data_IF_427736373896
#
_entry.id   IF_427736373896
#
_cell.length_a   1.000
_cell.length_b   1.000
_cell.length_c   1.000
_cell.angle_alpha   90.00
_cell.angle_beta   90.00
_cell.angle_gamma   90.00
#
_symmetry.space_group_name_H-M   'P 1'
#
loop_
_entity.id
_entity.type
_entity.pdbx_description
1 polymer ?
#
# COMPACT_ATOMS: atom_id res chain seq x y z
N UNK A 1 -4.52 15.40 -10.95
CA UNK A 1 -4.31 16.03 -9.68
C UNK A 1 -4.57 15.31 -8.60
N UNK A 2 -4.90 13.99 -8.87
CA UNK A 2 -5.29 13.16 -7.64
C UNK A 2 -4.17 12.07 -7.43
N UNK A 3 -3.36 12.08 -8.39
CA UNK A 3 -2.28 11.73 -8.19
C UNK A 3 -1.11 11.97 -6.97
N UNK A 4 -1.30 13.27 -6.38
CA UNK A 4 -0.53 13.74 -5.10
C UNK A 4 -1.06 12.93 -4.12
N UNK A 5 -2.33 12.14 -4.16
CA UNK A 5 -2.59 11.23 -3.17
C UNK A 5 -2.20 9.85 -3.00
N UNK A 6 -1.39 9.46 -4.14
CA UNK A 6 -0.01 8.99 -3.63
C UNK A 6 0.94 8.76 -2.67
N UNK A 7 1.81 9.39 -2.70
CA UNK A 7 2.28 9.90 -1.69
C UNK A 7 1.90 10.30 -0.32
N UNK A 8 0.60 11.26 -0.36
CA UNK A 8 0.23 11.02 0.75
C UNK A 8 -0.85 9.76 1.48
N UNK A 9 -1.51 9.00 0.03
CA UNK A 9 -1.65 7.65 1.53
C UNK A 9 -0.70 6.99 1.56
N UNK A 10 0.57 7.04 1.32
CA UNK A 10 2.01 5.94 1.72
C UNK A 10 2.27 6.67 2.84
N UNK A 11 2.66 8.45 2.73
CA UNK A 11 2.78 9.14 3.98
C UNK A 11 1.93 8.39 5.32
N UNK A 12 0.59 8.75 4.90
CA UNK A 12 -0.71 8.41 5.84
C UNK A 12 -0.12 7.32 6.97
N UNK A 13 -0.38 5.87 6.09
CA UNK A 13 0.10 4.65 5.98
C UNK A 13 0.93 4.50 7.19
N UNK A 14 2.43 5.06 6.84
CA UNK A 14 3.08 4.81 8.19
C UNK A 14 2.69 5.58 8.94
N UNK A 15 2.26 7.19 9.41
CA UNK A 15 1.79 7.69 10.24
C UNK A 15 0.88 7.07 11.28
N UNK A 16 -0.21 6.12 10.37
CA UNK A 16 -0.73 5.61 10.57
C UNK A 16 -0.59 4.66 11.65
N UNK A 17 0.17 3.46 11.44
CA UNK A 17 1.22 2.87 11.79
C UNK A 17 1.98 2.93 13.40
N UNK A 18 3.04 3.61 12.81
CA UNK A 18 3.57 4.04 14.01
C UNK A 18 2.95 5.17 15.62
N UNK A 19 1.43 5.68 15.16
CA UNK A 19 0.99 6.14 15.74
C UNK A 19 0.37 5.11 16.92
N UNK A 20 0.11 4.10 16.65
CA UNK A 20 -0.33 2.96 17.29
C UNK A 20 0.43 2.19 17.87
N UNK A 21 1.52 1.60 17.21
CA UNK A 21 3.05 0.95 17.83
C UNK A 21 4.06 1.36 18.82
N UNK A 22 4.12 2.83 18.33
CA UNK A 22 5.56 3.59 18.66
C UNK A 22 4.73 4.67 19.63
N UNK A 23 4.31 5.48 19.60
CA UNK A 23 3.28 6.59 19.98
C UNK A 23 2.25 6.34 21.23
N UNK A 24 1.66 5.35 20.99
CA UNK A 24 0.54 5.06 21.98
C UNK A 24 -0.62 6.51 21.70
N UNK A 25 -0.45 6.85 20.70
CA UNK A 25 -1.35 7.43 20.07
C UNK A 25 -2.70 7.34 19.18
N UNK A 26 -3.40 6.17 19.95
CA UNK A 26 -4.71 5.68 19.05
C UNK A 26 -5.50 6.26 18.13
N UNK A 27 -5.79 7.18 19.01
CA UNK A 27 -7.14 8.17 18.06
C UNK A 27 -6.17 9.31 16.82
N UNK A 28 -5.08 9.40 16.89
CA UNK A 28 -4.12 10.19 15.40
C UNK A 28 -4.21 8.71 14.64
N UNK A 29 -3.39 8.00 15.05
CA UNK A 29 -3.69 6.91 14.32
C UNK A 29 -4.67 6.56 13.14
N UNK A 30 -5.96 6.56 13.88
CA UNK A 30 -6.86 5.91 13.33
C UNK A 30 -7.32 7.23 12.14
N UNK A 31 -7.15 8.55 12.70
CA UNK A 31 -7.52 10.01 11.79
C UNK A 31 -6.98 9.84 10.66
N UNK A 32 -5.33 9.49 10.81
CA UNK A 32 -4.17 9.10 9.79
C UNK A 32 -5.01 7.90 9.07
N UNK A 33 -5.05 6.51 9.65
CA UNK A 33 -5.60 6.09 9.13
C UNK A 33 -6.76 5.86 7.90
N UNK A 34 -8.16 6.68 8.53
CA UNK A 34 -9.39 7.40 7.71
C UNK A 34 -8.68 7.87 6.98
N UNK A 35 -7.84 8.95 7.05
CA UNK A 35 -7.45 9.74 5.68
C UNK A 35 -6.69 8.83 4.88
N UNK A 36 -6.07 8.24 4.95
CA UNK A 36 -5.08 6.98 4.31
C UNK A 36 -6.50 6.40 3.46
N UNK A 37 -7.10 5.45 3.68
CA UNK A 37 -8.11 4.92 3.30
C UNK A 37 -8.98 6.06 2.44
N UNK A 38 -9.20 7.27 3.08
CA UNK A 38 -10.01 8.04 2.04
C UNK A 38 -9.11 8.34 0.61
N UNK A 39 -7.60 8.69 0.94
CA UNK A 39 -7.05 8.96 0.05
C UNK A 39 -6.54 7.76 -1.36
N UNK A 40 -6.35 6.58 -0.56
CA UNK A 40 -6.37 5.42 -1.43
C UNK A 40 -7.71 5.05 -2.04
N UNK A 41 -8.96 5.24 -1.13
CA UNK A 41 -9.94 5.03 -1.82
C UNK A 41 -10.81 6.20 -2.86
N UNK A 42 -10.43 6.93 -3.10
CA UNK A 42 -10.66 8.02 -4.34
C UNK A 42 -9.75 7.68 -5.13
N UNK A 43 -8.28 7.23 -5.11
CA UNK A 43 -6.90 6.70 -6.33
C UNK A 43 -8.07 5.83 -7.17
N UNK A 44 -8.13 4.56 -5.96
CA UNK A 44 -9.28 3.59 -6.86
C UNK A 44 -10.74 3.29 -7.53
N UNK A 45 -11.26 4.48 -7.28
CA UNK A 45 -12.55 5.12 -8.05
C UNK A 45 -12.12 5.88 -9.15
N UNK A 46 -11.06 5.99 -9.02
CA UNK A 46 -10.40 7.30 -10.72
C UNK A 46 -9.87 6.41 -11.55
N UNK A 47 -8.85 5.60 -10.89
CA UNK A 47 -7.95 5.10 -12.03
C UNK A 47 -7.97 3.72 -12.06
N UNK A 48 -7.74 2.79 -13.13
CA UNK A 48 -7.55 1.59 -12.93
C UNK A 48 -6.53 0.99 -12.50
N UNK A 49 -5.73 1.28 -12.94
CA UNK A 49 -3.79 0.99 -11.95
C UNK A 49 -4.19 1.20 -10.19
N UNK A 50 -4.12 2.36 -10.44
CA UNK A 50 -4.33 2.84 -8.64
C UNK A 50 -5.57 1.74 -8.15
N UNK A 51 -6.74 1.40 -8.64
CA UNK A 51 -7.68 0.42 -8.04
C UNK A 51 -6.93 -1.11 -7.63
N UNK A 52 -6.10 -1.22 -9.06
CA UNK A 52 -5.53 -2.55 -8.86
C UNK A 52 -4.97 -2.86 -8.02
N UNK A 53 -3.57 -1.54 -8.14
CA UNK A 53 -3.24 -1.78 -6.29
C UNK A 53 -3.29 -1.66 -4.95
N UNK A 54 -4.52 -0.81 -5.09
CA UNK A 54 -5.25 -0.50 -3.43
C UNK A 54 -5.82 -1.79 -3.39
N UNK A 55 -6.13 -2.19 -4.26
CA UNK A 55 -7.33 -3.03 -3.92
C UNK A 55 -6.14 -4.33 -3.44
N UNK A 56 -5.41 -4.25 -4.12
CA UNK A 56 -4.83 -5.94 -4.34
C UNK A 56 -3.78 -5.58 -2.59
N UNK A 57 -2.82 -4.26 -2.09
CA UNK A 57 -2.82 -4.29 -0.78
C UNK A 57 -3.66 -4.40 -0.22
N UNK A 58 -4.96 -4.05 -0.08
CA UNK A 58 -5.75 -3.83 1.08
C UNK A 58 -6.27 -5.80 0.99
N UNK A 59 -6.57 -6.72 0.11
CA UNK A 59 -6.17 -8.03 0.01
C UNK A 59 -5.47 -8.81 0.32
N UNK A 60 -4.03 -8.27 0.00
CA UNK A 60 -2.95 -8.86 0.95
C UNK A 60 -2.70 -8.75 2.57
N UNK A 61 -3.48 -7.54 2.81
CA UNK A 61 -2.91 -7.02 4.30
C UNK A 61 -4.16 -7.74 5.32
N UNK A 62 -5.37 -7.99 4.43
CA UNK A 62 -5.98 -8.92 4.89
C UNK A 62 -5.85 -10.45 5.28
N UNK A 63 -5.65 -10.72 4.19
CA UNK A 63 -4.90 -12.68 4.05
C UNK A 63 -3.41 -12.94 5.39
N UNK A 64 -2.91 -11.39 5.05
CA UNK A 64 -1.66 -11.49 6.44
C UNK A 64 -2.37 -11.70 8.12
N UNK A 65 -3.49 -11.28 7.89
CA UNK A 65 -4.30 -10.78 9.27
C UNK A 65 -3.83 -9.57 9.64
N UNK A 66 -2.98 -8.86 8.72
CA UNK A 66 -2.59 -7.35 9.44
C UNK A 66 -3.54 -6.35 9.91
N UNK A 67 -4.74 -6.10 9.71
CA UNK A 67 -6.13 -5.16 10.13
C UNK A 67 -6.09 -6.11 11.51
N UNK A 68 -5.27 -5.35 12.44
CA UNK A 68 -5.48 -5.93 13.95
C UNK A 68 -5.20 -4.50 14.83
N UNK A 69 -5.17 -3.62 14.55
CA UNK A 69 -5.10 -1.99 14.73
C UNK A 69 -6.60 -1.53 14.72
N UNK A 70 -6.91 -0.36 15.38
CA UNK A 70 -7.95 0.67 15.06
C UNK A 70 -7.62 1.68 14.33
N UNK A 71 -6.23 1.81 14.12
CA UNK A 71 -6.13 2.88 12.73
C UNK A 71 -6.05 1.60 11.54
N UNK A 72 -6.00 0.44 11.39
CA UNK A 72 -6.25 -0.25 10.42
C UNK A 72 -7.49 -0.62 9.55
N UNK A 73 -8.40 -0.59 10.75
CA UNK A 73 -9.37 -0.80 10.65
C UNK A 73 -10.35 0.57 10.51
N UNK A 74 -10.14 1.26 10.43
CA UNK A 74 -10.33 2.41 9.71
C UNK A 74 -10.06 2.92 8.93
N UNK A 75 -8.85 2.47 8.32
CA UNK A 75 -7.92 2.82 7.36
C UNK A 75 -9.03 1.74 5.94
N UNK A 76 -9.37 0.18 6.73
CA UNK A 76 -10.20 -0.55 5.53
C UNK A 76 -11.55 -0.36 5.90
N UNK A 77 -12.65 0.36 6.67
CA UNK A 77 -13.72 1.20 6.56
C UNK A 77 -13.53 2.11 5.35
N UNK A 78 -13.17 3.11 5.23
CA UNK A 78 -13.24 4.38 4.91
C UNK A 78 -13.11 4.24 3.59
N UNK A 79 -11.70 3.22 3.42
CA UNK A 79 -11.55 2.36 1.94
C UNK A 79 -12.75 2.04 1.32
N UNK A 80 -13.42 0.82 1.94
CA UNK A 80 -14.44 0.06 1.36
C UNK A 80 -15.41 1.08 1.28
N UNK A 81 -16.11 2.04 1.78
CA UNK A 81 -17.11 3.17 1.73
C UNK A 81 -17.13 3.95 0.46
N UNK A 82 -15.39 4.32 0.10
CA UNK A 82 -15.10 4.82 -1.21
C UNK A 82 -15.59 4.20 -2.19
N UNK A 83 -14.85 3.19 -2.38
CA UNK A 83 -15.84 1.90 -3.11
C UNK A 83 -16.68 1.93 -3.22
N UNK A 84 -17.52 1.48 -2.60
CA UNK A 84 -19.35 1.06 -2.27
C UNK A 84 -19.53 2.73 -2.73
N UNK A 85 -19.35 3.67 -2.46
CA UNK A 85 -20.33 4.69 -2.90
C UNK A 85 -19.47 5.03 -4.29
N UNK A 86 -18.51 5.33 -5.28
CA UNK A 86 -17.72 5.70 -5.85
C UNK A 86 -17.98 4.51 -7.57
N UNK A 87 -17.68 3.41 -6.66
CA UNK A 87 -17.82 2.35 -7.92
C UNK A 87 -16.40 2.05 -8.15
N UNK A 88 -16.29 0.77 -9.00
CA UNK A 88 -14.90 0.79 -9.53
C UNK A 88 -14.96 0.55 -10.51
N UNK A 89 -13.97 1.42 -11.09
CA UNK A 89 -13.49 1.62 -13.17
C UNK A 89 -13.16 -0.09 -13.62
N UNK A 90 -13.11 0.15 -14.68
CA UNK A 90 -12.72 -1.45 -15.52
C UNK A 90 -11.44 -1.86 -14.34
N UNK A 91 -11.01 -2.98 -14.03
CA UNK A 91 -10.42 -3.47 -13.48
C UNK A 91 -9.64 -4.40 -14.27
N UNK A 92 -8.51 -4.99 -14.00
CA UNK A 92 -7.64 -6.53 -14.37
C UNK A 92 -7.80 -7.21 -13.32
N UNK A 93 -8.37 -7.57 -13.45
CA UNK A 93 -8.47 -9.17 -12.37
C UNK A 93 -7.10 -9.58 -12.28
N UNK A 94 -6.85 -10.24 -13.22
CA UNK A 94 -5.04 -10.93 -12.90
C UNK A 94 -4.08 -10.12 -12.34
N UNK A 95 -4.16 -8.71 -12.63
CA UNK A 95 -3.66 -7.70 -11.96
C UNK A 95 -3.72 -7.33 -10.62
N UNK A 96 -5.28 -7.47 -10.33
CA UNK A 96 -5.10 -7.01 -8.77
C UNK A 96 -4.87 -8.55 -8.09
N UNK A 97 -4.97 -9.65 -8.60
CA UNK A 97 -4.69 -11.10 -8.22
C UNK A 97 -2.77 -10.73 -7.95
N UNK A 98 -2.26 -10.69 -8.79
CA UNK A 98 -0.53 -10.38 -8.77
C UNK A 98 0.15 -9.59 -7.48
N UNK A 99 -1.29 -8.01 -7.73
CA UNK A 99 -0.89 -6.91 -6.43
C UNK A 99 -1.06 -7.33 -4.96
N UNK A 100 -1.90 -8.42 -5.56
CA UNK A 100 -2.87 -9.13 -3.60
C UNK A 100 -1.36 -9.97 -3.45
N UNK A 101 -0.92 -11.21 -4.02
CA UNK A 101 -0.11 -12.45 -4.23
C UNK A 101 1.49 -11.48 -3.46
N UNK A 102 1.54 -10.28 -4.14
CA UNK A 102 2.66 -9.69 -3.83
C UNK A 102 2.75 -9.01 -2.38
N UNK A 103 1.39 -7.58 -2.28
CA UNK A 103 1.55 -7.57 -1.15
C UNK A 103 1.66 -8.73 0.10
N UNK A 104 0.76 -9.35 -0.36
CA UNK A 104 0.83 -10.83 1.15
C UNK A 104 1.86 -11.36 1.17
N UNK A 105 2.91 -11.61 0.30
CA UNK A 105 3.74 -11.95 0.16
C UNK A 105 5.43 -10.60 1.49
N UNK A 106 5.34 -9.90 0.87
CA UNK A 106 5.73 -8.86 1.47
C UNK A 106 5.32 -8.82 3.09
N UNK A 107 4.27 -9.04 3.38
CA UNK A 107 3.65 -9.33 4.92
C UNK A 107 4.54 -10.10 5.08
N UNK A 108 3.68 -11.30 4.70
CA UNK A 108 4.28 -12.66 5.25
C UNK A 108 6.17 -12.79 5.55
N UNK A 109 6.71 -12.23 4.35
CA UNK A 109 8.03 -12.47 4.53
C UNK A 109 8.78 -11.39 5.94
N UNK A 110 7.88 -10.34 5.85
CA UNK A 110 8.64 -8.93 6.64
C UNK A 110 8.27 -9.61 8.48
N UNK A 111 7.30 -10.28 8.14
CA UNK A 111 7.01 -10.59 10.06
C UNK A 111 7.79 -11.78 9.54
N UNK A 112 8.42 -12.81 9.13
CA UNK A 112 8.74 -14.08 9.33
C UNK A 112 10.26 -14.22 9.70
N UNK A 113 10.69 -14.25 11.09
CA UNK A 113 11.93 -14.10 11.58
C UNK A 113 13.42 -15.55 11.02
N UNK A 114 12.30 -16.50 10.59
CA UNK A 114 13.07 -17.88 9.91
C UNK A 114 13.53 -16.78 8.21
N UNK A 115 12.59 -16.26 7.44
CA UNK A 115 13.27 -15.19 6.44
C UNK A 115 13.98 -14.18 6.63
N UNK A 116 14.08 -13.62 7.74
CA UNK A 116 14.91 -12.57 8.81
C UNK A 116 16.27 -13.02 8.55
N UNK A 117 16.38 -14.02 9.33
CA UNK A 117 17.04 -14.80 9.52
C UNK A 117 18.19 -15.21 8.68
N UNK A 118 17.81 -15.69 7.64
CA UNK A 118 18.61 -16.32 6.35
C UNK A 118 19.23 -15.82 5.33
N UNK A 119 19.25 -14.25 5.32
CA UNK A 119 19.95 -13.15 4.64
C UNK A 119 19.49 -12.21 4.99
N UNK A 120 20.63 -10.70 4.62
CA UNK A 120 20.62 -9.18 5.13
C UNK A 120 19.89 -9.22 3.37
N UNK A 121 19.96 -9.64 2.55
CA UNK A 121 19.40 -9.65 1.17
C UNK A 121 17.91 -9.66 1.27
N UNK A 122 17.58 -10.58 2.18
CA UNK A 122 15.71 -10.78 1.89
C UNK A 122 15.40 -10.09 3.08
N UNK A 123 16.14 -9.89 4.47
CA UNK A 123 15.54 -9.05 5.23
C UNK A 123 15.22 -7.36 4.05
N UNK A 124 16.69 -6.72 3.47
CA UNK A 124 16.27 -5.86 3.10
C UNK A 124 15.31 -5.79 1.56
N UNK A 125 14.68 -7.11 1.38
CA UNK A 125 13.47 -7.14 0.19
C UNK A 125 12.48 -6.96 0.60
N UNK A 126 11.97 -7.32 1.84
CA UNK A 126 10.86 -8.09 2.68
C UNK A 126 10.31 -6.30 3.45
N UNK A 127 11.68 -5.57 4.16
CA UNK A 127 11.57 -4.35 4.69
C UNK A 127 11.07 -3.58 4.30
N UNK A 128 11.56 -3.50 2.69
CA UNK A 128 11.22 -2.30 1.75
C UNK A 128 9.85 -2.77 0.78
N UNK A 129 9.38 -3.66 1.34
CA UNK A 129 8.03 -4.32 -0.01
C UNK A 129 8.39 -4.27 -1.33
N UNK A 130 9.66 -5.34 -1.63
CA UNK A 130 9.87 -5.31 -2.94
C UNK A 130 9.22 -6.19 -4.18
N UNK A 131 8.21 -6.98 -3.58
CA UNK A 131 7.87 -8.06 -4.45
C UNK A 131 6.83 -7.36 -5.12
N UNK A 132 5.85 -5.98 -3.92
CA UNK A 132 4.68 -5.57 -5.08
C UNK A 132 5.35 -4.70 -6.06
N UNK A 133 6.69 -3.53 -5.74
CA UNK A 133 7.25 -3.45 -6.29
C UNK A 133 7.94 -3.79 -8.19
N UNK A 134 8.23 -4.96 -7.85
CA UNK A 134 8.22 -5.95 -8.78
C UNK A 134 7.41 -6.25 -9.76
N UNK A 135 6.28 -6.39 -9.25
CA UNK A 135 4.84 -6.85 -9.67
C UNK A 135 4.61 -5.93 -10.88
N UNK A 136 4.51 -4.40 -9.87
CA UNK A 136 4.22 -2.87 -10.77
C UNK A 136 4.77 -2.92 -11.84
N UNK A 137 6.31 -3.69 -11.62
CA UNK A 137 6.85 -2.49 -12.99
C UNK A 137 6.56 -3.64 -14.26
N UNK A 138 6.56 -4.72 -13.80
CA UNK A 138 6.25 -6.00 -14.76
C UNK A 138 5.25 -5.41 -15.26
N UNK A 139 3.66 -5.44 -14.39
CA UNK A 139 3.00 -4.98 -15.34
C UNK A 139 2.61 -3.96 -16.03
N UNK A 140 3.72 -2.69 -15.40
CA UNK A 140 3.46 -2.16 -16.91
C UNK A 140 4.34 -1.99 -17.59
N UNK A 141 5.27 -3.04 -17.95
CA UNK A 141 6.05 -4.17 -19.50
C UNK A 141 5.33 -4.35 -20.13
N UNK A 142 4.56 -5.19 -19.68
CA UNK A 142 3.26 -6.05 -20.08
C UNK A 142 2.21 -5.33 -20.87
N UNK A 143 1.91 -4.35 -19.91
CA UNK A 143 1.19 -2.86 -21.16
C UNK A 143 1.78 -2.33 -21.82
N UNK A 144 3.49 -1.88 -21.62
CA UNK A 144 3.88 -2.05 -23.12
C UNK A 144 3.79 -3.05 -24.04
N UNK A 145 4.16 -3.89 -23.87
CA UNK A 145 3.99 -5.02 -25.04
C UNK A 145 2.97 -5.30 -25.53
N UNK A 146 1.47 -4.31 -25.18
CA UNK A 146 0.17 -4.45 -25.96
C UNK A 146 -1.04 -5.60 -24.74
N UNK A 147 -0.39 -5.88 -23.85
CA UNK A 147 -1.32 -6.62 -22.67
C UNK A 147 -2.38 -5.30 -22.12
N UNK A 148 -3.62 -5.58 -22.12
CA UNK A 148 -4.42 -4.78 -21.54
C UNK A 148 -4.43 -4.90 -19.61
N UNK A 149 -3.26 -4.51 -18.96
CA UNK A 149 -3.17 -4.60 -17.63
C UNK A 149 -3.96 -3.27 -17.11
N UNK A 150 -3.85 -1.88 -17.32
CA UNK A 150 -4.23 -0.70 -16.74
C UNK A 150 -3.07 -0.05 -16.31
N UNK A 151 -2.09 -0.80 -16.57
CA UNK A 151 -0.49 0.20 -16.23
C UNK A 151 0.30 0.98 -17.22
N UNK A 152 1.04 1.62 -16.59
CA UNK A 152 1.98 2.64 -17.43
C UNK A 152 3.64 3.05 -16.72
N UNK A 153 4.06 4.10 -17.48
CA UNK A 153 5.62 4.13 -16.47
C UNK A 153 5.19 4.98 -15.79
N UNK A 154 3.96 6.41 -15.94
CA UNK A 154 3.40 6.73 -14.31
C UNK A 154 3.31 6.52 -13.59
N UNK A 155 2.84 4.85 -13.54
CA UNK A 155 2.12 4.39 -12.82
C UNK A 155 3.19 3.97 -11.89
N UNK A 156 4.09 3.40 -12.39
CA UNK A 156 5.53 3.14 -11.74
C UNK A 156 5.96 4.27 -10.85
N UNK A 157 6.07 4.95 -11.66
CA UNK A 157 6.57 6.30 -10.79
C UNK A 157 5.50 6.99 -9.63
N UNK A 158 4.39 6.79 -9.92
CA UNK A 158 3.17 7.51 -8.83
C UNK A 158 3.14 6.41 -7.98
N UNK A 159 3.52 5.07 -7.76
CA UNK A 159 3.65 4.16 -6.50
C UNK A 159 5.02 4.31 -6.21
N UNK A 160 5.80 4.26 -6.55
CA UNK A 160 7.40 5.01 -6.05
C UNK A 160 7.24 6.27 -5.02
N UNK A 161 6.82 6.93 -5.71
CA UNK A 161 6.44 8.08 -4.63
C UNK A 161 5.34 7.85 -3.42
N UNK A 162 4.66 6.87 -3.61
CA UNK A 162 3.80 6.04 -2.54
C UNK A 162 4.75 5.78 -1.40
N UNK A 163 5.58 4.79 -2.09
CA UNK A 163 6.38 4.13 -1.17
C UNK A 163 7.81 5.02 -0.88
N UNK A 164 8.08 5.81 -1.38
CA UNK A 164 8.54 6.63 -1.06
C UNK A 164 8.49 8.04 -0.01
N UNK A 165 7.49 7.79 0.44
CA UNK A 165 6.74 8.88 1.47
C UNK A 165 6.01 8.01 2.66
N UNK A 166 6.14 6.74 2.43
CA UNK A 166 5.82 6.14 3.24
C UNK A 166 7.20 5.83 3.81
N UNK A 167 8.45 5.54 3.28
CA UNK A 167 9.97 5.41 4.14
C UNK A 167 10.25 6.99 4.94
N UNK A 168 9.60 7.83 4.31
CA UNK A 168 9.57 9.39 4.90
C UNK A 168 8.87 9.69 6.16
N UNK A 169 7.30 8.92 5.97
CA UNK A 169 7.03 8.97 7.47
C UNK A 169 7.64 8.30 8.64
N UNK A 170 8.26 7.14 8.55
CA UNK A 170 9.18 5.99 9.35
C UNK A 170 10.22 6.89 10.02
N UNK A 171 10.94 7.81 8.73
CA UNK A 171 12.36 8.51 9.29
C UNK A 171 11.79 9.52 9.72
N UNK A 172 10.84 10.64 9.41
CA UNK A 172 10.40 11.62 10.41
C UNK A 172 10.05 11.71 11.74
N UNK A 173 9.42 10.03 12.11
CA UNK A 173 8.88 9.40 13.10
C UNK A 173 10.29 9.19 13.91
N UNK A 174 11.10 8.80 13.73
CA UNK A 174 12.21 8.44 14.15
C UNK A 174 13.40 9.73 14.89
N UNK A 175 13.30 10.70 13.63
CA UNK A 175 13.96 11.47 14.28
C UNK A 175 13.03 13.19 15.39
N UNK A 176 11.82 12.52 15.61
CA UNK A 176 11.06 12.84 16.80
C UNK A 176 11.42 12.75 18.27
N UNK A 177 11.33 11.04 18.30
CA UNK A 177 11.52 10.63 19.64
C UNK A 177 12.93 10.80 20.56
N UNK A 178 13.83 11.75 19.53
CA UNK A 178 15.23 12.02 20.72
C UNK A 178 15.02 13.17 21.00
#
# INVERSE_FOLDING_TARGET
MIEVLYPVSGFLMKIADECEDEWEMPRTGMVAGALCGASAGLLSVSDPAAACIFLGIFAGTLLSFKVDCMSHAAAALVFVLFILAGGLPVISIPAVLMCTLAAYLDEYGNDNPVIYGKSRILRLFFDYRFSLKIVIVLLAILSLAGFKTGFGPLTVILFLLFEAAYELGGRVVHQGAE
#
